data_IF_544482900656
#
_entry.id   IF_544482900656
#
_cell.length_a   1.000
_cell.length_b   1.000
_cell.length_c   1.000
_cell.angle_alpha   90.00
_cell.angle_beta   90.00
_cell.angle_gamma   90.00
#
_symmetry.space_group_name_H-M   'P 1'
#
loop_
_entity.id
_entity.type
_entity.pdbx_description
1 polymer ?
#
# COMPACT_ATOMS: atom_id res chain seq x y z
N UNK A 1 8.33 -9.24 13.90
CA UNK A 1 9.12 -8.25 12.87
C UNK A 1 7.91 -7.83 11.29
N UNK A 2 7.55 -6.58 11.37
CA UNK A 2 6.42 -6.21 10.61
C UNK A 2 7.22 -5.75 9.13
N UNK A 3 6.95 -4.94 7.74
CA UNK A 3 7.51 -4.30 6.82
C UNK A 3 6.61 -2.77 7.30
N UNK A 4 7.03 -1.59 7.28
CA UNK A 4 6.11 -0.58 7.62
C UNK A 4 6.49 0.22 6.27
N UNK A 5 4.99 0.75 5.85
CA UNK A 5 5.13 1.43 4.53
C UNK A 5 4.93 2.74 5.30
N UNK A 6 6.38 3.33 4.20
CA UNK A 6 6.85 4.90 4.31
C UNK A 6 6.83 5.49 2.55
N UNK A 7 6.50 6.72 2.54
CA UNK A 7 6.24 7.97 1.85
C UNK A 7 7.44 8.60 2.20
N UNK A 8 8.40 8.97 1.14
CA UNK A 8 9.50 9.25 1.03
C UNK A 8 9.31 10.40 -0.12
N UNK A 9 9.44 11.67 0.01
CA UNK A 9 9.27 12.84 -0.72
C UNK A 9 10.80 12.97 -1.45
N UNK A 10 10.41 12.54 -2.28
CA UNK A 10 11.76 12.48 -3.78
C UNK A 10 11.55 13.67 -4.94
N UNK A 11 12.49 14.71 -5.01
CA UNK A 11 11.78 15.41 -6.42
C UNK A 11 10.51 15.95 -6.76
N UNK A 12 10.21 16.06 -5.21
CA UNK A 12 8.58 16.75 -5.39
C UNK A 12 7.45 15.92 -5.76
N UNK A 13 7.87 14.38 -6.07
CA UNK A 13 6.69 13.44 -6.04
C UNK A 13 6.89 12.50 -4.49
N UNK A 14 6.21 11.40 -4.60
CA UNK A 14 5.95 11.07 -3.15
C UNK A 14 6.67 9.10 -3.63
N UNK A 15 7.57 8.52 -3.20
CA UNK A 15 7.62 7.46 -3.50
C UNK A 15 7.58 6.58 -2.34
N UNK A 16 7.02 5.51 -2.70
CA UNK A 16 6.25 4.45 -1.90
C UNK A 16 8.15 3.67 -1.80
N UNK A 17 7.71 3.01 0.07
CA UNK A 17 9.17 2.41 0.30
C UNK A 17 8.32 1.28 1.30
N UNK A 18 8.42 -0.02 1.51
CA UNK A 18 8.45 -0.78 2.40
C UNK A 18 9.42 -0.73 2.97
N UNK A 19 9.82 -0.38 4.55
CA UNK A 19 10.99 -0.54 5.60
C UNK A 19 10.56 -1.59 6.64
N UNK A 20 11.52 -2.21 7.18
CA UNK A 20 11.27 -3.12 8.29
C UNK A 20 12.25 -2.34 9.38
N UNK A 21 11.76 -1.55 10.08
CA UNK A 21 12.41 -1.41 11.50
C UNK A 21 13.28 -2.76 12.17
N UNK A 22 14.38 -1.83 12.26
CA UNK A 22 15.49 -3.34 13.17
C UNK A 22 15.40 -2.54 14.36
N UNK A 23 15.39 -3.06 15.59
CA UNK A 23 15.00 -2.25 16.77
C UNK A 23 16.29 -1.25 17.32
N UNK A 24 15.91 -0.87 18.15
CA UNK A 24 16.75 0.63 18.84
C UNK A 24 18.24 0.12 18.65
N UNK A 25 18.51 1.28 17.80
CA UNK A 25 20.31 1.56 17.54
C UNK A 25 20.43 1.08 16.03
N UNK A 26 20.19 0.00 15.29
CA UNK A 26 20.58 -0.11 14.18
C UNK A 26 19.85 0.40 12.69
N UNK A 27 18.98 1.76 12.50
CA UNK A 27 17.97 2.69 11.23
C UNK A 27 17.36 1.59 11.21
N UNK A 28 17.02 1.92 9.52
CA UNK A 28 16.11 1.21 8.86
C UNK A 28 16.90 0.37 7.97
N UNK A 29 17.33 -1.10 8.57
CA UNK A 29 17.46 -2.30 7.95
C UNK A 29 17.65 -2.56 6.38
N UNK A 30 16.35 -3.21 5.88
CA UNK A 30 15.61 -3.42 4.18
C UNK A 30 14.53 -2.31 4.42
N UNK A 31 15.32 -1.84 3.44
CA UNK A 31 13.84 -0.99 2.43
C UNK A 31 13.86 -1.37 0.87
N UNK A 32 12.33 -1.94 0.29
CA UNK A 32 12.12 -2.26 -0.62
C UNK A 32 11.20 -0.94 -1.62
N UNK A 33 11.72 -0.19 -2.43
CA UNK A 33 11.24 0.21 -3.47
C UNK A 33 10.08 -0.32 -3.97
N UNK A 34 8.95 0.25 -4.10
CA UNK A 34 7.59 -0.06 -4.59
C UNK A 34 7.04 0.97 -5.98
N UNK A 35 7.84 1.84 -6.10
CA UNK A 35 6.98 2.99 -6.94
C UNK A 35 6.88 4.07 -5.91
N UNK A 36 6.58 4.97 -7.64
CA UNK A 36 5.69 6.44 -6.90
C UNK A 36 4.66 6.05 -6.87
N UNK A 37 3.94 6.94 -5.55
CA UNK A 37 2.41 6.75 -5.28
C UNK A 37 1.58 7.36 -5.84
N UNK A 38 1.53 8.12 -6.55
CA UNK A 38 0.61 8.81 -7.58
C UNK A 38 0.17 7.81 -8.73
N UNK A 39 1.25 6.86 -9.19
CA UNK A 39 1.25 5.84 -10.22
C UNK A 39 0.68 5.03 -9.71
N UNK A 40 0.71 4.42 -8.03
CA UNK A 40 0.48 3.08 -7.42
C UNK A 40 -0.98 3.54 -7.10
N UNK A 41 -1.45 4.69 -6.51
CA UNK A 41 -2.41 5.49 -6.23
C UNK A 41 -3.87 5.10 -7.22
N UNK A 42 -3.22 6.11 -8.88
CA UNK A 42 -4.01 5.94 -9.81
C UNK A 42 -4.07 4.39 -10.00
N UNK A 43 -3.08 4.07 -10.57
CA UNK A 43 -3.76 2.14 -10.95
C UNK A 43 -4.09 1.38 -10.50
N UNK A 44 -4.35 1.50 -8.80
CA UNK A 44 -5.28 0.77 -8.00
C UNK A 44 -6.20 1.20 -7.19
N UNK A 45 -6.65 2.72 -8.32
CA UNK A 45 -7.86 3.10 -7.73
C UNK A 45 -8.02 3.44 -6.35
N UNK A 46 -6.37 3.66 -5.18
CA UNK A 46 -6.49 3.97 -3.69
C UNK A 46 -7.16 5.17 -3.31
N UNK A 47 -7.24 5.52 -2.43
CA UNK A 47 -7.81 6.79 -1.64
C UNK A 47 -6.41 7.16 -1.07
N UNK A 48 -6.55 6.36 0.47
CA UNK A 48 -5.23 6.67 1.04
C UNK A 48 -4.34 5.28 0.98
N UNK A 49 -2.72 6.14 1.71
CA UNK A 49 -2.19 5.01 1.85
C UNK A 49 -2.21 4.20 2.87
N UNK A 50 -3.45 4.14 3.97
CA UNK A 50 -3.62 3.30 5.08
C UNK A 50 -4.32 2.32 4.68
N UNK A 51 -5.18 1.91 3.53
CA UNK A 51 -5.97 1.31 2.82
C UNK A 51 -4.76 0.32 1.96
N UNK A 52 -3.52 0.85 2.15
CA UNK A 52 -2.39 -0.39 1.84
C UNK A 52 -1.13 -0.44 3.00
N UNK A 53 -1.41 0.08 4.12
CA UNK A 53 -0.67 -0.02 5.50
C UNK A 53 -0.68 -1.32 6.14
N UNK A 54 -1.98 -1.87 5.94
CA UNK A 54 -1.93 -3.32 6.51
C UNK A 54 -1.66 -4.38 5.47
N UNK A 55 -1.45 -4.43 4.63
CA UNK A 55 -0.98 -4.77 3.61
C UNK A 55 0.42 -5.03 3.69
N UNK A 56 1.02 -3.94 3.94
CA UNK A 56 2.47 -4.32 4.01
C UNK A 56 3.00 -4.85 5.20
N UNK A 57 2.19 -5.00 6.65
CA UNK A 57 1.75 -5.97 7.79
C UNK A 57 1.65 -7.22 7.54
N UNK A 58 0.95 -7.62 6.18
CA UNK A 58 0.79 -9.11 5.83
C UNK A 58 2.23 -9.38 5.41
N UNK A 59 3.16 -8.76 4.91
CA UNK A 59 4.28 -9.34 4.21
C UNK A 59 5.44 -9.79 5.14
N UNK A 60 5.42 -11.52 4.70
CA UNK A 60 6.52 -11.96 5.03
C UNK A 60 8.00 -10.95 5.08
N UNK A 61 8.29 -10.90 6.38
CA UNK A 61 9.81 -10.35 6.35
C UNK A 61 10.96 -11.11 6.17
N UNK A 62 11.28 -12.19 5.86
CA UNK A 62 12.39 -13.31 5.71
C UNK A 62 12.12 -13.60 4.24
N UNK A 63 11.34 -12.69 3.56
CA UNK A 63 10.91 -12.85 2.15
C UNK A 63 11.77 -11.72 1.62
N UNK A 64 12.97 -12.43 0.23
CA UNK A 64 14.03 -11.20 -0.75
C UNK A 64 12.68 -10.50 -1.27
N UNK A 65 13.37 -8.90 -1.11
CA UNK A 65 13.40 -7.76 -2.09
C UNK A 65 12.44 -8.10 -2.96
N UNK A 66 12.72 -8.78 -4.17
CA UNK A 66 11.83 -9.22 -5.30
C UNK A 66 10.41 -9.80 -4.94
N UNK A 67 10.77 -10.67 -4.14
CA UNK A 67 9.52 -11.57 -3.40
C UNK A 67 8.54 -11.10 -2.62
N UNK A 68 8.64 -10.05 -1.69
CA UNK A 68 8.47 -9.46 -1.17
C UNK A 68 7.50 -7.64 -1.70
N UNK A 69 8.12 -7.25 -2.75
CA UNK A 69 7.39 -6.66 -3.17
C UNK A 69 6.38 -7.21 -4.48
N UNK A 70 6.56 -8.24 -4.86
CA UNK A 70 5.82 -9.08 -5.92
C UNK A 70 4.72 -9.67 -5.14
N UNK A 71 4.75 -9.99 -3.51
CA UNK A 71 3.69 -10.27 -2.96
C UNK A 71 2.47 -9.28 -2.24
N UNK A 72 3.43 -8.27 -2.33
CA UNK A 72 2.75 -6.77 -1.88
C UNK A 72 1.59 -6.33 -3.29
N UNK A 73 1.86 -6.62 -4.13
CA UNK A 73 1.46 -6.05 -5.26
C UNK A 73 0.17 -7.12 -5.90
N UNK A 74 0.22 -8.01 -5.38
CA UNK A 74 -0.37 -9.30 -5.46
C UNK A 74 -1.36 -9.52 -4.19
N UNK A 75 -1.31 -9.02 -2.90
CA UNK A 75 -2.28 -8.57 -2.31
C UNK A 75 -2.99 -7.15 -2.40
N UNK A 76 -2.48 -6.62 -3.21
CA UNK A 76 -3.25 -5.34 -3.37
C UNK A 76 -4.20 -5.23 -4.66
N UNK A 77 -3.72 -6.29 -5.42
CA UNK A 77 -4.79 -6.67 -6.93
C UNK A 77 -6.40 -6.99 -6.38
N UNK A 78 -6.47 -7.63 -5.32
CA UNK A 78 -7.89 -7.93 -5.08
C UNK A 78 -8.80 -6.76 -4.28
N UNK A 79 -7.96 -5.93 -3.69
CA UNK A 79 -8.74 -5.34 -3.10
C UNK A 79 -8.79 -3.72 -3.65
N UNK A 80 -8.50 -3.56 -4.91
CA UNK A 80 -8.69 -2.25 -5.70
C UNK A 80 -10.14 -2.95 -6.16
N UNK A 81 -10.73 -3.94 -5.96
CA UNK A 81 -12.02 -4.15 -6.66
C UNK A 81 -13.01 -4.15 -5.55
N UNK A 82 -12.76 -4.40 -4.72
CA UNK A 82 -14.05 -4.26 -3.75
C UNK A 82 -14.10 -2.55 -3.04
N UNK A 83 -13.50 -1.84 -3.38
CA UNK A 83 -13.50 0.06 -3.12
C UNK A 83 -14.43 0.65 -4.35
N UNK A 84 -14.31 0.07 -5.48
CA UNK A 84 -15.32 0.85 -6.78
C UNK A 84 -16.41 0.73 -6.12
N UNK A 85 -16.69 -1.11 -6.06
CA UNK A 85 -18.16 -1.49 -5.59
C UNK A 85 -18.94 -0.69 -4.76
N UNK A 86 -18.37 -0.95 -3.33
CA UNK A 86 -18.66 -0.33 -2.17
C UNK A 86 -19.25 1.09 -2.69
N UNK A 87 -18.17 2.13 -2.80
CA UNK A 87 -19.15 3.18 -3.34
C UNK A 87 -20.29 3.71 -4.05
N UNK A 88 -20.31 2.57 -5.08
CA UNK A 88 -21.27 3.01 -6.30
C UNK A 88 -22.46 2.29 -5.90
N UNK A 89 -22.62 1.28 -4.84
CA UNK A 89 -23.50 0.45 -4.34
C UNK A 89 -24.32 1.95 -2.65
N UNK A 90 -23.25 2.42 -1.88
CA UNK A 90 -23.61 3.96 -1.23
C UNK A 90 -24.75 4.76 -2.26
N UNK A 91 -24.20 5.20 -3.36
CA UNK A 91 -24.16 6.18 -3.89
C UNK A 91 -26.06 6.03 -4.59
N UNK A 92 -25.91 4.39 -4.83
CA UNK A 92 -27.61 3.66 -5.70
C UNK A 92 -28.32 3.98 -4.46
N UNK A 93 -28.18 3.50 -3.45
CA UNK A 93 -29.40 3.51 -2.22
C UNK A 93 -29.80 4.65 -1.81
N UNK A 94 -29.05 6.16 -1.73
CA UNK A 94 -29.91 7.01 -1.53
C UNK A 94 -30.18 8.09 -2.32
N UNK A 95 -30.23 7.39 -3.30
CA UNK A 95 -31.02 8.06 -4.43
C UNK A 95 -32.09 8.08 -5.09
N UNK A 96 -32.57 6.74 -4.46
CA UNK A 96 -34.33 6.43 -4.60
C UNK A 96 -35.35 6.26 -3.43
N UNK A 97 -34.95 6.64 -2.61
CA UNK A 97 -35.77 7.50 -1.14
C UNK A 97 -36.20 8.88 -1.03
N UNK A 98 -36.17 9.72 -2.20
CA UNK A 98 -36.61 11.19 -2.19
C UNK A 98 -37.37 11.19 -3.36
#
# INVERSE_FOLDING_TARGET
MNYNLCKKKQNGKYYLVLAISKGFKKGYGSQIGLGYWEDIKEKYSLSSIEDIKEIASKIDVNLDKQSAKEEFFKLLKPNSVKTSIQIKYWYRFNLQNH
#
